data_IF_174311280216
#
_entry.id   IF_174311280216
#
_cell.length_a   1.000
_cell.length_b   1.000
_cell.length_c   1.000
_cell.angle_alpha   90.00
_cell.angle_beta   90.00
_cell.angle_gamma   90.00
#
_symmetry.space_group_name_H-M   'P 1'
#
loop_
_entity.id
_entity.type
_entity.pdbx_description
1 polymer ?
#
# COMPACT_ATOMS: atom_id res chain seq x y z
N UNK A 1 15.65 7.00 -22.33
CA UNK A 1 14.94 8.63 -21.69
C UNK A 1 15.01 8.61 -19.97
N UNK A 2 16.21 8.91 -19.76
CA UNK A 2 16.17 9.43 -17.98
C UNK A 2 15.73 10.41 -17.65
N UNK A 3 15.17 9.83 -16.38
CA UNK A 3 13.60 11.23 -15.83
C UNK A 3 15.11 11.96 -14.81
N UNK A 4 15.54 13.38 -15.75
CA UNK A 4 16.72 14.37 -15.40
C UNK A 4 15.97 14.98 -14.13
N UNK A 5 16.07 14.63 -12.93
CA UNK A 5 16.21 15.42 -11.74
C UNK A 5 15.64 16.83 -11.64
N UNK A 6 14.08 16.50 -11.10
CA UNK A 6 14.00 18.04 -10.59
C UNK A 6 14.65 17.88 -9.37
N UNK A 7 15.42 19.24 -9.27
CA UNK A 7 16.39 19.40 -8.38
C UNK A 7 15.25 20.15 -7.24
N UNK A 8 15.49 19.34 -6.26
CA UNK A 8 14.42 19.55 -5.13
C UNK A 8 14.84 20.97 -4.61
N UNK A 9 14.20 21.90 -5.08
CA UNK A 9 14.97 23.77 -4.47
C UNK A 9 14.66 23.70 -2.88
N UNK A 10 14.27 22.36 -2.23
CA UNK A 10 14.24 22.55 -0.68
C UNK A 10 15.35 21.55 -0.39
N UNK A 11 16.06 22.61 0.81
CA UNK A 11 17.39 22.02 1.17
C UNK A 11 17.11 20.48 2.21
N UNK A 12 17.94 19.70 2.47
CA UNK A 12 17.75 18.43 3.11
C UNK A 12 16.93 18.88 4.44
N UNK A 13 17.94 19.61 4.81
CA UNK A 13 17.85 20.50 6.11
C UNK A 13 16.46 21.29 6.63
N UNK A 14 15.63 22.10 5.30
CA UNK A 14 14.80 22.12 5.28
C UNK A 14 13.11 21.06 5.09
N UNK A 15 13.45 20.42 4.77
CA UNK A 15 12.74 19.27 4.38
C UNK A 15 12.46 18.38 5.78
N UNK A 16 13.44 18.08 6.60
CA UNK A 16 13.46 17.52 7.66
C UNK A 16 13.00 18.27 8.89
N UNK A 17 12.76 19.84 8.72
CA UNK A 17 12.31 20.70 10.02
C UNK A 17 10.96 20.85 9.58
N UNK A 18 10.58 20.83 7.91
CA UNK A 18 9.55 20.88 7.95
C UNK A 18 8.12 19.39 8.17
N UNK A 19 8.78 18.38 8.03
CA UNK A 19 8.19 17.02 8.71
C UNK A 19 8.73 17.24 10.17
N UNK A 20 9.37 17.83 10.57
CA UNK A 20 8.91 17.55 12.05
C UNK A 20 8.16 18.62 12.92
N UNK A 21 7.79 19.86 12.01
CA UNK A 21 6.86 20.61 12.42
C UNK A 21 5.32 20.45 11.97
N UNK A 22 5.73 19.47 10.75
CA UNK A 22 4.00 19.15 10.47
C UNK A 22 3.49 17.44 11.57
N UNK A 23 4.61 17.46 11.65
CA UNK A 23 4.32 15.89 12.78
C UNK A 23 3.93 16.34 14.73
N UNK A 24 4.42 17.77 14.46
CA UNK A 24 4.77 18.46 16.29
C UNK A 24 2.86 18.70 15.99
N UNK A 25 2.49 19.38 14.24
CA UNK A 25 1.15 20.07 14.46
C UNK A 25 0.11 18.90 14.29
N UNK A 26 0.29 17.35 13.52
CA UNK A 26 -0.77 16.62 13.90
C UNK A 26 -0.82 15.74 15.30
N UNK A 27 -0.10 16.52 16.08
CA UNK A 27 -0.06 15.67 17.44
C UNK A 27 -0.74 16.56 18.09
N UNK A 28 -0.83 17.84 17.98
CA UNK A 28 -1.75 18.73 18.68
C UNK A 28 -3.43 19.11 18.31
N UNK A 29 -3.71 17.78 17.13
CA UNK A 29 -5.05 18.06 16.97
C UNK A 29 -5.76 17.39 17.70
N UNK A 30 -6.79 17.54 18.37
CA UNK A 30 -7.88 16.57 19.67
C UNK A 30 -9.23 16.51 19.38
N UNK A 31 -9.32 17.71 18.26
CA UNK A 31 -10.93 17.20 17.76
C UNK A 31 -11.07 16.75 15.81
N UNK A 32 -12.28 16.31 15.87
CA UNK A 32 -12.63 16.07 14.52
C UNK A 32 -12.70 17.47 13.52
N UNK A 33 -14.05 17.71 14.43
CA UNK A 33 -12.90 19.54 13.18
C UNK A 33 -11.93 20.10 13.36
N UNK A 34 -11.48 19.97 14.38
CA UNK A 34 -9.63 20.68 14.10
C UNK A 34 -8.73 19.67 12.70
N UNK A 35 -9.41 18.16 13.42
CA UNK A 35 -8.94 17.45 11.83
C UNK A 35 -8.99 17.83 10.26
N UNK A 36 -10.32 18.00 10.17
CA UNK A 36 -11.28 18.67 8.89
C UNK A 36 -10.72 19.90 8.75
N UNK A 37 -10.10 21.03 9.42
CA UNK A 37 -10.02 22.15 9.03
C UNK A 37 -8.55 22.24 8.70
N UNK A 38 -7.40 21.55 9.43
CA UNK A 38 -6.32 20.87 9.11
C UNK A 38 -6.29 20.43 7.55
N UNK A 39 -6.95 19.08 7.68
CA UNK A 39 -6.89 18.97 6.28
C UNK A 39 -6.98 19.71 4.61
N UNK A 40 -8.37 20.37 5.29
CA UNK A 40 -8.55 21.75 4.20
C UNK A 40 -7.75 22.56 4.02
N UNK A 41 -6.96 22.79 5.16
CA UNK A 41 -5.80 24.12 4.24
C UNK A 41 -4.58 23.44 4.23
N UNK A 42 -4.72 21.91 4.26
CA UNK A 42 -3.00 21.69 4.20
C UNK A 42 -3.07 20.89 2.61
N UNK A 43 -4.61 20.27 2.15
CA UNK A 43 -4.69 19.25 1.33
C UNK A 43 -5.33 20.29 0.27
N UNK A 44 -5.03 20.01 -1.24
CA UNK A 44 -5.40 20.52 -1.92
C UNK A 44 -7.26 19.34 -2.13
N UNK A 45 -8.51 19.14 -2.49
CA UNK A 45 -9.50 18.34 -2.60
C UNK A 45 -9.25 16.80 -3.46
N UNK A 46 -8.31 16.93 -4.28
CA UNK A 46 -7.77 15.87 -5.13
C UNK A 46 -6.73 15.43 -4.45
N UNK A 47 -6.00 15.59 -3.62
CA UNK A 47 -5.67 15.37 -3.25
C UNK A 47 -5.99 14.45 -1.34
N UNK A 48 -7.19 14.91 -1.07
CA UNK A 48 -8.13 15.04 -0.08
C UNK A 48 -8.85 13.63 -0.37
N UNK A 49 -9.16 13.37 -1.24
CA UNK A 49 -9.78 12.90 -2.50
C UNK A 49 -8.91 11.88 -2.67
N UNK A 50 -7.43 11.33 -3.23
CA UNK A 50 -6.50 10.44 -3.59
C UNK A 50 -6.31 9.58 -1.84
N UNK A 51 -6.37 10.30 -0.58
CA UNK A 51 -6.27 10.04 0.33
C UNK A 51 -7.28 9.37 1.25
N UNK A 52 -8.69 9.94 0.88
CA UNK A 52 -9.97 8.74 0.75
C UNK A 52 -10.11 7.62 0.40
N UNK A 53 -9.64 7.77 -1.07
CA UNK A 53 -9.54 6.42 -1.52
C UNK A 53 -8.61 5.22 -1.13
N UNK A 54 -6.85 5.78 -0.43
CA UNK A 54 -6.17 4.90 -0.24
C UNK A 54 -6.83 4.04 1.46
N UNK A 55 -7.76 5.26 2.30
CA UNK A 55 -8.50 4.70 3.48
C UNK A 55 -9.51 3.57 3.08
N UNK A 56 -10.60 3.93 2.19
CA UNK A 56 -11.36 3.41 1.32
C UNK A 56 -11.08 1.39 1.04
N UNK A 57 -9.89 1.83 0.12
CA UNK A 57 -9.37 0.30 -0.02
C UNK A 57 -8.95 -0.42 1.24
N UNK A 58 -8.40 0.58 2.10
CA UNK A 58 -8.06 -0.60 3.47
C UNK A 58 -8.98 -1.22 4.30
N UNK A 59 -10.21 -0.10 4.08
CA UNK A 59 -11.77 -0.57 4.48
C UNK A 59 -11.89 -1.96 3.87
N UNK A 60 -11.83 -1.56 2.76
CA UNK A 60 -12.34 -2.93 1.58
C UNK A 60 -11.70 -4.01 1.96
N UNK A 61 -10.27 -4.13 1.80
CA UNK A 61 -9.52 -5.07 2.01
C UNK A 61 -9.94 -6.00 3.24
N UNK A 62 -9.74 -5.23 4.32
CA UNK A 62 -10.64 -5.76 5.62
C UNK A 62 -11.43 -6.32 5.60
N UNK A 63 -12.24 -6.19 4.45
CA UNK A 63 -13.47 -6.73 4.66
C UNK A 63 -13.90 -8.15 3.74
N UNK A 64 -12.55 -8.24 2.92
CA UNK A 64 -11.92 -9.31 1.91
C UNK A 64 -12.25 -9.04 0.72
N UNK A 65 -12.62 -7.85 0.10
CA UNK A 65 -12.98 -7.64 -0.67
C UNK A 65 -11.86 -7.71 -1.51
N UNK A 66 -11.57 -8.53 -3.54
CA UNK A 66 -10.84 -8.71 -3.98
C UNK A 66 -10.28 -7.65 -4.95
N UNK A 67 -9.16 -7.81 -5.19
CA UNK A 67 -8.23 -6.52 -6.34
C UNK A 67 -9.50 -6.03 -7.01
N UNK A 68 -9.45 -6.78 -7.88
CA UNK A 68 -9.88 -6.02 -9.28
C UNK A 68 -11.34 -5.67 -8.92
N UNK A 69 -11.97 -5.73 -7.66
CA UNK A 69 -13.48 -5.12 -7.37
C UNK A 69 -13.02 -3.57 -6.96
N UNK A 70 -11.66 -3.85 -6.16
CA UNK A 70 -10.93 -2.12 -5.64
C UNK A 70 -10.54 -1.55 -6.61
N UNK A 71 -10.01 -1.74 -7.42
CA UNK A 71 -9.61 -1.30 -8.82
C UNK A 71 -10.69 -0.77 -9.38
N UNK A 72 -11.83 -1.17 -9.99
CA UNK A 72 -13.08 -0.85 -10.44
C UNK A 72 -14.04 0.31 -9.63
N UNK A 73 -14.15 -0.45 -8.40
CA UNK A 73 -14.67 0.90 -7.55
C UNK A 73 -14.03 2.30 -7.46
N UNK A 74 -12.94 2.10 -6.66
CA UNK A 74 -12.28 3.33 -6.25
C UNK A 74 -11.00 4.10 -7.38
N UNK A 75 -11.23 3.43 -9.03
CA UNK A 75 -9.98 3.80 -9.77
C UNK A 75 -8.84 4.15 -9.24
N UNK A 76 -7.99 3.08 -8.33
CA UNK A 76 -6.92 2.98 -8.12
C UNK A 76 -5.81 2.11 -8.60
N UNK A 77 -4.87 2.49 -8.78
CA UNK A 77 -3.70 1.12 -9.12
C UNK A 77 -3.59 0.07 -7.88
N UNK A 78 -3.39 -0.99 -9.07
CA UNK A 78 -3.05 -2.40 -7.82
C UNK A 78 -1.73 -2.11 -7.15
N UNK A 79 -0.91 -1.03 -7.84
CA UNK A 79 0.38 -0.75 -6.95
C UNK A 79 -0.31 0.01 -5.82
N UNK A 80 -1.10 0.87 -5.61
CA UNK A 80 -1.81 1.48 -4.08
C UNK A 80 -2.15 0.31 -3.81
N UNK A 81 -3.27 -0.12 -4.11
CA UNK A 81 -3.79 -1.08 -3.19
C UNK A 81 -2.86 -2.37 -2.45
N UNK A 82 -1.72 -2.73 -3.22
CA UNK A 82 -0.62 -3.56 -2.45
C UNK A 82 -0.24 -2.45 -1.12
N UNK A 83 0.33 -1.25 -1.48
CA UNK A 83 1.04 -0.78 -0.37
C UNK A 83 -0.26 -0.36 0.74
N UNK A 84 -1.36 -0.11 -0.01
CA UNK A 84 -2.53 0.04 1.63
C UNK A 84 -3.12 -1.43 2.04
N UNK A 85 -2.74 -2.62 1.65
CA UNK A 85 -2.73 -4.04 2.48
C UNK A 85 -1.59 -4.41 3.39
N UNK A 86 -0.06 -3.60 2.52
CA UNK A 86 1.25 -3.08 3.25
C UNK A 86 1.02 -2.90 4.73
N UNK A 87 0.08 -1.98 4.75
CA UNK A 87 0.01 -0.45 5.95
C UNK A 87 -1.24 -1.01 6.74
N UNK A 88 -2.47 -2.07 6.49
CA UNK A 88 -3.26 -2.69 7.11
C UNK A 88 -2.21 -4.11 7.90
N UNK A 89 -1.74 -5.04 7.37
CA UNK A 89 -1.19 -5.42 7.51
C UNK A 89 0.41 -5.48 8.63
N UNK A 90 0.24 -4.41 8.96
CA UNK A 90 1.63 -4.15 9.38
C UNK A 90 2.82 -3.81 8.75
N UNK A 91 3.10 -4.70 7.85
CA UNK A 91 4.67 -4.47 6.91
C UNK A 91 5.24 -3.74 6.60
N UNK A 92 4.65 -2.15 7.04
CA UNK A 92 5.74 -1.27 6.55
C UNK A 92 5.69 -0.25 7.71
N UNK A 93 5.08 -0.77 8.93
CA UNK A 93 5.27 -0.15 10.33
C UNK A 93 6.24 -0.67 10.40
N UNK A 94 7.17 0.71 11.27
CA UNK A 94 8.69 0.10 11.84
C UNK A 94 8.73 -1.61 12.86
N UNK A 95 9.47 -1.81 12.22
CA UNK A 95 10.75 -3.02 12.84
C UNK A 95 9.48 -3.54 14.38
N UNK A 96 8.45 -4.27 13.67
CA UNK A 96 7.57 -4.81 14.67
C UNK A 96 8.24 -5.82 15.40
N UNK A 97 8.64 -5.93 16.37
CA UNK A 97 9.97 -7.07 16.88
C UNK A 97 9.05 -8.32 17.11
N UNK A 98 7.40 -8.12 16.90
CA UNK A 98 6.82 -9.68 17.90
C UNK A 98 6.15 -10.13 16.66
N UNK A 99 6.60 -9.81 15.43
CA UNK A 99 5.84 -10.02 13.98
C UNK A 99 6.65 -11.66 13.90
N UNK A 100 6.21 -12.81 14.04
CA UNK A 100 6.81 -13.97 13.14
C UNK A 100 6.09 -13.73 11.66
N UNK A 101 7.36 -13.89 10.92
CA UNK A 101 7.29 -13.78 9.52
C UNK A 101 6.28 -15.02 9.10
N UNK A 102 5.24 -14.76 8.52
CA UNK A 102 4.57 -15.64 7.76
C UNK A 102 4.88 -16.27 6.67
N UNK A 103 6.29 -16.90 6.49
CA UNK A 103 6.30 -17.79 5.79
C UNK A 103 5.39 -18.34 4.57
N UNK A 104 5.03 -17.46 3.68
CA UNK A 104 4.43 -18.27 2.27
C UNK A 104 5.36 -19.41 1.86
N UNK A 105 4.98 -20.50 1.98
CA UNK A 105 5.87 -21.17 1.50
C UNK A 105 6.07 -20.82 -0.03
N UNK A 106 7.25 -21.09 -0.54
CA UNK A 106 7.60 -21.15 -1.93
C UNK A 106 6.46 -21.83 -2.55
N UNK A 107 6.34 -21.10 -4.21
CA UNK A 107 5.26 -21.74 -4.55
C UNK A 107 5.46 -23.36 -5.70
N UNK A 108 5.88 -23.77 -4.39
CA UNK A 108 7.22 -24.50 -5.43
C UNK A 108 6.99 -26.00 -4.28
N UNK A 109 6.14 -26.11 -4.05
CA UNK A 109 5.40 -28.00 -3.27
C UNK A 109 4.38 -28.82 -3.69
N UNK A 110 3.61 -28.28 -4.72
CA UNK A 110 2.61 -29.18 -5.54
C UNK A 110 2.60 -28.89 -6.81
N UNK A 111 3.83 -29.33 -7.58
CA UNK A 111 3.29 -29.96 -8.91
C UNK A 111 3.87 -30.99 -8.08
N UNK A 112 2.65 -31.72 -8.35
CA UNK A 112 2.25 -33.33 -8.25
C UNK A 112 2.96 -33.45 -9.72
N UNK A 113 4.04 -33.97 -9.96
CA UNK A 113 4.63 -34.38 -11.41
C UNK A 113 3.00 -35.32 -11.53
N UNK A 114 2.12 -34.59 -12.50
CA UNK A 114 1.98 -36.03 -13.45
C UNK A 114 2.92 -36.66 -14.02
N UNK A 115 2.86 -37.86 -13.31
CA UNK A 115 3.60 -39.37 -14.24
C UNK A 115 3.00 -38.78 -15.39
N UNK A 116 2.87 -38.23 -16.50
CA UNK A 116 2.32 -39.10 -17.65
C UNK A 116 2.61 -40.36 -17.68
N UNK A 117 1.69 -41.34 -18.10
CA UNK A 117 2.18 -42.49 -17.87
C UNK A 117 3.22 -43.00 -19.67
N UNK A 118 3.95 -43.60 -19.91
CA UNK A 118 4.53 -43.65 -20.61
C UNK A 118 3.42 -44.02 -22.00
N UNK A 119 3.50 -42.92 -23.10
CA UNK A 119 2.62 -43.92 -24.26
C UNK A 119 3.11 -45.06 -24.72
N UNK A 120 1.78 -45.96 -24.32
CA UNK A 120 2.37 -47.24 -25.20
C UNK A 120 2.74 -47.59 -26.49
N UNK A 121 3.93 -48.33 -26.34
CA UNK A 121 4.16 -48.22 -28.18
C UNK A 121 3.40 -49.07 -28.87
N UNK A 122 2.86 -48.61 -30.20
CA UNK A 122 1.34 -48.99 -30.58
C UNK A 122 2.25 -50.77 -31.54
N UNK A 123 1.42 -51.25 -30.77
CA UNK A 123 1.44 -52.77 -31.63
C UNK A 123 0.83 -52.70 -33.07
N UNK A 124 1.79 -53.48 -33.77
CA UNK A 124 0.47 -53.59 -35.15
C UNK A 124 0.45 -54.32 -35.37
#
# INVERSE_FOLDING_TARGET
>A
MTRKYLKDKITPELSAQSLKIIFEEIKKINSPQETEDFLSKFFTDDEKNTLLRRLAAMILLGRGKQYEEIVNTLNISKATISNARDLLSGRNYGRNPHRKRVYSPPAASERKKRRIPPIAPWRY
#
